data_IF_580810383336
#
_entry.id   IF_580810383336
#
_cell.length_a   1.000
_cell.length_b   1.000
_cell.length_c   1.000
_cell.angle_alpha   90.00
_cell.angle_beta   90.00
_cell.angle_gamma   90.00
#
_symmetry.space_group_name_H-M   'P 1'
#
loop_
_entity.id
_entity.type
_entity.pdbx_description
1 polymer ?
#
# COMPACT_ATOMS: atom_id res chain seq x y z
N UNK A 1 -17.49 20.02 20.99
CA UNK A 1 -17.98 18.44 20.47
C UNK A 1 -16.15 19.17 19.14
N UNK A 2 -15.32 18.89 19.60
CA UNK A 2 -14.12 19.28 18.14
C UNK A 2 -14.54 18.03 17.23
N UNK A 3 -14.81 18.27 16.07
CA UNK A 3 -14.81 17.99 15.28
C UNK A 3 -13.90 17.28 13.92
N UNK A 4 -13.60 16.32 14.00
CA UNK A 4 -12.55 15.44 13.26
C UNK A 4 -12.63 15.10 12.16
N UNK A 5 -12.85 16.42 11.38
CA UNK A 5 -13.17 16.26 9.71
C UNK A 5 -11.55 16.15 9.38
N UNK A 6 -11.17 14.62 8.88
CA UNK A 6 -9.88 15.02 8.44
C UNK A 6 -9.78 15.54 6.86
N UNK A 7 -9.41 16.67 6.51
CA UNK A 7 -10.22 17.23 4.91
C UNK A 7 -9.33 16.18 3.95
N UNK A 8 -10.13 16.10 2.76
CA UNK A 8 -9.94 15.36 1.75
C UNK A 8 -8.63 15.48 1.02
N UNK A 9 -7.91 16.87 1.24
CA UNK A 9 -6.97 17.17 0.83
C UNK A 9 -5.64 16.14 1.84
N UNK A 10 -5.66 16.31 3.12
CA UNK A 10 -4.99 15.78 4.02
C UNK A 10 -4.67 13.92 3.93
N UNK A 11 -6.00 13.80 3.51
CA UNK A 11 -5.61 11.88 3.33
C UNK A 11 -5.38 11.82 2.04
N UNK A 12 -5.87 12.37 0.51
CA UNK A 12 -4.33 12.17 -0.22
C UNK A 12 -3.28 12.93 -0.14
N UNK A 13 -2.59 14.05 0.78
CA UNK A 13 -1.08 13.96 1.09
C UNK A 13 -0.71 12.72 1.79
N UNK A 14 -1.25 12.32 2.81
CA UNK A 14 -1.14 10.62 3.30
C UNK A 14 -0.78 9.77 2.35
N UNK A 15 -2.19 9.51 1.63
CA UNK A 15 -1.95 8.63 0.39
C UNK A 15 -0.48 8.69 0.22
N UNK A 16 -0.14 9.94 -1.27
CA UNK A 16 0.68 10.07 -1.96
C UNK A 16 1.94 9.92 -1.13
N UNK A 17 2.52 10.32 0.19
CA UNK A 17 3.46 10.10 1.01
C UNK A 17 3.34 8.52 1.48
N UNK A 18 2.81 7.90 1.21
CA UNK A 18 2.46 6.43 1.52
C UNK A 18 2.67 6.01 0.48
N UNK A 19 2.76 5.85 -0.66
CA UNK A 19 2.83 5.63 -1.76
C UNK A 19 4.22 5.71 -2.59
N UNK A 20 5.26 6.94 -1.73
CA UNK A 20 6.19 7.58 -2.10
C UNK A 20 7.49 6.46 -1.38
N UNK A 21 6.57 5.35 -0.52
CA UNK A 21 7.62 4.89 0.70
C UNK A 21 7.94 5.18 1.64
N UNK A 22 7.59 6.49 2.56
CA UNK A 22 8.02 6.92 3.46
C UNK A 22 7.53 6.03 4.67
N UNK A 23 8.35 6.04 6.06
CA UNK A 23 7.63 5.83 6.95
C UNK A 23 6.69 6.55 7.99
N UNK A 24 5.72 5.85 8.68
CA UNK A 24 4.64 6.57 9.13
C UNK A 24 5.00 7.03 10.10
N UNK A 25 6.29 7.52 10.62
CA UNK A 25 6.88 8.37 11.29
C UNK A 25 7.16 9.72 10.65
N UNK A 26 7.75 9.44 9.18
CA UNK A 26 7.96 10.34 8.30
C UNK A 26 6.86 10.84 8.09
N UNK A 27 5.95 10.37 7.61
CA UNK A 27 4.58 10.63 7.42
C UNK A 27 4.03 12.12 8.24
N UNK A 28 3.86 11.16 9.65
CA UNK A 28 3.63 12.38 10.51
C UNK A 28 4.23 13.42 10.43
N UNK A 29 5.73 13.14 10.60
CA UNK A 29 6.41 14.57 10.54
C UNK A 29 6.32 15.44 9.99
N UNK A 30 6.25 15.14 8.70
CA UNK A 30 6.26 16.31 7.48
C UNK A 30 4.59 16.79 7.36
N UNK A 31 3.84 15.85 7.66
CA UNK A 31 2.04 16.71 7.88
C UNK A 31 2.36 17.85 9.21
N UNK A 32 2.97 17.30 10.36
CA UNK A 32 3.19 17.95 11.95
C UNK A 32 3.77 19.67 11.02
N UNK A 33 4.93 19.86 10.22
CA UNK A 33 5.72 20.38 9.92
C UNK A 33 4.99 21.52 8.95
N UNK A 34 4.29 20.62 7.90
CA UNK A 34 3.68 21.54 6.59
C UNK A 34 2.44 22.55 7.17
N UNK A 35 1.56 21.33 8.01
CA UNK A 35 0.21 22.05 8.50
C UNK A 35 0.05 22.07 10.07
N UNK A 36 1.27 22.20 10.72
CA UNK A 36 1.12 22.38 12.17
C UNK A 36 -0.06 21.76 12.81
N UNK A 37 -0.36 20.44 12.73
CA UNK A 37 -0.95 19.39 13.04
C UNK A 37 -0.32 17.90 13.67
N UNK A 38 -0.91 17.39 14.56
CA UNK A 38 -0.36 16.42 14.86
C UNK A 38 -0.83 15.38 14.74
N UNK A 39 -0.90 14.03 14.03
CA UNK A 39 -1.68 13.34 13.86
C UNK A 39 -1.21 12.08 14.56
N UNK A 40 -2.10 10.39 14.93
CA UNK A 40 -1.85 9.48 15.28
C UNK A 40 -0.95 8.66 13.98
N UNK A 41 -0.75 7.64 14.77
CA UNK A 41 -0.16 6.97 13.60
C UNK A 41 -1.63 5.68 13.43
N UNK A 42 -2.62 5.66 14.44
CA UNK A 42 -3.66 5.09 13.93
C UNK A 42 -4.85 6.15 13.37
N UNK A 43 -4.41 7.51 12.96
CA UNK A 43 -5.45 8.28 12.25
C UNK A 43 -4.67 7.71 10.82
N UNK A 44 -3.21 7.54 10.77
CA UNK A 44 -2.20 7.13 9.81
C UNK A 44 -2.76 6.22 8.68
N UNK A 45 -3.40 4.82 9.72
CA UNK A 45 -3.40 3.77 9.51
C UNK A 45 -5.18 3.77 8.69
N UNK A 46 -5.87 4.08 9.41
CA UNK A 46 -6.99 4.93 8.69
C UNK A 46 -7.41 5.26 7.77
N UNK A 47 -6.50 6.04 7.01
CA UNK A 47 -6.17 6.62 6.10
C UNK A 47 -5.86 5.47 4.76
N UNK A 48 -4.75 4.90 5.24
CA UNK A 48 -3.98 4.06 4.32
C UNK A 48 -4.84 2.03 4.24
N UNK A 49 -5.54 1.98 5.47
CA UNK A 49 -6.72 0.99 5.27
C UNK A 49 -7.74 0.91 4.24
N UNK A 50 -7.73 2.79 4.05
CA UNK A 50 -8.95 2.70 2.94
C UNK A 50 -8.38 2.16 1.29
N UNK A 51 -7.47 1.92 0.92
CA UNK A 51 -6.66 0.95 -0.17
C UNK A 51 -7.28 -0.05 -0.10
N UNK A 52 -7.18 -0.87 1.32
CA UNK A 52 -7.29 -2.50 1.09
C UNK A 52 -9.10 -3.16 0.23
N UNK A 53 -10.02 -2.25 0.11
CA UNK A 53 -11.10 -2.66 -0.88
C UNK A 53 -10.70 -2.78 -2.47
N UNK A 54 -9.69 -1.75 -2.39
CA UNK A 54 -9.30 -1.43 -3.45
C UNK A 54 -8.45 -2.96 -4.30
N UNK A 55 -7.17 -2.88 -3.37
CA UNK A 55 -6.50 -3.75 -3.78
C UNK A 55 -7.21 -5.79 -3.56
N UNK A 56 -8.17 -5.76 -2.58
CA UNK A 56 -8.92 -6.91 -2.72
C UNK A 56 -9.75 -7.10 -4.43
N UNK A 57 -10.04 -6.03 -4.81
CA UNK A 57 -11.39 -5.87 -5.75
C UNK A 57 -9.83 -6.17 -7.18
N UNK A 58 -9.26 -5.57 -6.76
CA UNK A 58 -7.66 -5.87 -7.94
C UNK A 58 -6.89 -7.36 -7.63
N UNK A 59 -7.21 -8.08 -6.58
CA UNK A 59 -7.07 -9.25 -6.57
C UNK A 59 -7.48 -10.74 -6.75
N UNK A 60 -9.12 -10.31 -6.63
CA UNK A 60 -10.03 -10.74 -7.36
C UNK A 60 -10.40 -10.60 -8.94
N UNK A 61 -10.12 -9.57 -9.75
CA UNK A 61 -10.47 -9.46 -10.90
C UNK A 61 -10.00 -10.63 -11.89
N UNK A 62 -10.67 -10.51 -12.93
CA UNK A 62 -10.57 -11.54 -13.61
C UNK A 62 -9.56 -11.34 -14.86
N UNK A 63 -8.78 -13.09 -15.11
CA UNK A 63 -7.48 -12.68 -15.82
C UNK A 63 -7.71 -13.30 -17.07
N UNK A 64 -6.95 -13.12 -17.80
CA UNK A 64 -7.00 -13.41 -19.47
C UNK A 64 -7.20 -14.99 -19.23
N UNK A 65 -6.96 -16.15 -20.12
CA UNK A 65 -7.16 -17.04 -20.21
C UNK A 65 -5.97 -18.11 -20.47
N UNK A 66 -5.03 -17.07 -21.43
CA UNK A 66 -3.87 -17.43 -21.70
C UNK A 66 -2.42 -16.32 -21.74
N UNK A 67 -1.75 -16.47 -20.42
CA UNK A 67 -0.77 -15.68 -20.89
C UNK A 67 0.88 -16.68 -21.35
N UNK A 68 0.82 -15.99 -22.65
CA UNK A 68 2.31 -16.79 -23.56
C UNK A 68 3.55 -17.16 -22.89
N UNK A 69 3.78 -16.14 -21.84
CA UNK A 69 4.97 -15.92 -20.80
C UNK A 69 4.51 -15.63 -19.59
N UNK A 70 5.31 -15.73 -18.30
CA UNK A 70 4.81 -16.05 -17.04
C UNK A 70 5.87 -15.44 -16.00
N UNK A 71 6.82 -14.77 -15.49
CA UNK A 71 7.59 -14.40 -14.43
C UNK A 71 6.74 -14.48 -13.28
N UNK A 72 7.80 -15.52 -12.18
CA UNK A 72 7.76 -15.33 -10.95
C UNK A 72 9.14 -14.59 -10.17
N UNK A 73 8.87 -14.09 -9.17
CA UNK A 73 10.24 -13.25 -8.82
C UNK A 73 9.64 -13.21 -7.05
N UNK A 74 10.69 -13.50 -6.07
CA UNK A 74 10.46 -14.06 -4.39
C UNK A 74 11.42 -12.88 -4.25
N UNK A 75 10.83 -11.61 -3.28
CA UNK A 75 11.36 -10.65 -2.31
C UNK A 75 11.41 -11.24 -1.03
N UNK A 76 12.79 -11.68 -0.40
CA UNK A 76 12.35 -12.02 1.39
C UNK A 76 12.42 -10.71 1.79
N UNK A 77 11.22 -10.95 2.84
CA UNK A 77 10.98 -9.78 4.14
C UNK A 77 11.12 -10.14 5.29
N UNK A 78 11.84 -9.53 6.53
CA UNK A 78 11.53 -9.93 7.67
C UNK A 78 10.49 -9.14 8.05
N UNK A 79 9.28 -10.54 8.55
CA UNK A 79 8.32 -9.64 9.19
C UNK A 79 8.02 -9.97 10.56
N UNK A 80 7.19 -9.15 11.86
CA UNK A 80 7.22 -9.57 12.62
C UNK A 80 5.88 -10.41 13.13
N UNK A 81 5.59 -11.42 13.15
CA UNK A 81 5.02 -12.41 13.14
C UNK A 81 4.87 -13.15 14.74
N UNK A 82 3.47 -13.25 15.48
CA UNK A 82 3.38 -12.96 17.27
C UNK A 82 5.08 -13.15 17.85
N UNK A 83 5.69 -11.94 17.77
CA UNK A 83 6.53 -11.45 18.38
C UNK A 83 8.15 -11.76 18.22
N UNK A 84 8.03 -12.68 16.67
CA UNK A 84 9.01 -13.00 16.35
C UNK A 84 9.00 -12.18 15.40
N UNK A 85 10.57 -12.13 14.70
CA UNK A 85 11.30 -12.10 12.98
C UNK A 85 10.73 -13.45 12.52
N UNK A 86 10.34 -13.32 11.59
CA UNK A 86 10.23 -14.64 10.54
C UNK A 86 10.12 -13.93 8.95
N UNK A 87 11.53 -14.58 8.41
CA UNK A 87 11.93 -14.35 6.66
C UNK A 87 10.47 -14.88 6.35
N UNK A 88 9.63 -14.01 5.38
CA UNK A 88 8.46 -14.47 4.37
C UNK A 88 8.64 -13.88 2.93
N UNK A 89 8.51 -14.94 2.02
CA UNK A 89 8.90 -14.31 0.57
C UNK A 89 7.27 -13.89 -0.05
N UNK A 90 7.35 -12.91 -0.67
CA UNK A 90 6.64 -12.15 -1.57
C UNK A 90 6.42 -12.36 -3.09
N UNK A 91 5.83 -13.38 -3.22
CA UNK A 91 5.59 -14.26 -4.37
C UNK A 91 4.67 -12.77 -5.50
N UNK A 92 5.52 -12.02 -6.69
CA UNK A 92 5.11 -11.36 -7.37
C UNK A 92 5.03 -12.27 -8.70
N UNK A 93 4.04 -12.48 -9.53
CA UNK A 93 4.21 -13.20 -10.67
C UNK A 93 3.72 -11.93 -12.09
N UNK A 94 4.51 -12.10 -13.24
CA UNK A 94 4.13 -10.93 -13.91
C UNK A 94 3.57 -11.74 -15.46
N UNK A 95 2.36 -11.62 -15.79
CA UNK A 95 2.32 -12.57 -17.43
C UNK A 95 2.74 -11.68 -18.56
N UNK A 96 3.08 -12.07 -19.25
CA UNK A 96 2.75 -11.57 -21.10
C UNK A 96 1.20 -11.58 -21.62
N UNK A 97 0.51 -10.95 -21.98
CA UNK A 97 -0.73 -11.45 -22.54
C UNK A 97 -0.63 -11.64 -24.13
N UNK A 98 -1.90 -11.96 -24.52
CA UNK A 98 -1.66 -12.25 -26.32
C UNK A 98 -1.08 -11.10 -27.15
N UNK A 99 -1.91 -9.79 -26.77
CA UNK A 99 -1.40 -8.75 -27.35
C UNK A 99 0.27 -8.33 -26.86
N UNK A 100 0.88 -8.80 -26.54
CA UNK A 100 1.83 -8.71 -25.86
C UNK A 100 2.57 -7.62 -25.19
N UNK A 101 1.73 -7.39 -24.25
CA UNK A 101 1.47 -6.09 -23.08
C UNK A 101 1.69 -6.71 -21.40
N UNK A 102 2.46 -6.57 -20.53
CA UNK A 102 2.89 -6.84 -19.79
C UNK A 102 2.27 -6.83 -18.49
N UNK A 103 1.27 -7.51 -17.91
CA UNK A 103 0.41 -7.83 -16.64
C UNK A 103 0.56 -8.57 -15.92
N UNK A 104 -0.17 -8.95 -14.58
CA UNK A 104 -0.76 -9.33 -13.76
C UNK A 104 -1.17 -8.56 -12.42
#
# INVERSE_FOLDING_TARGET
KHQTQLTDELERKITALFTLGNSYQDIRTHIADIYDMSLSNGTINTVTDKLLPELQAWRERDLEAVYPIVWLDAIHYKIKENGRYTSKAIDTILGLNIEGKKEL
#
